data_IF_638708618659
#
_entry.id   IF_638708618659
#
_cell.length_a   1.000
_cell.length_b   1.000
_cell.length_c   1.000
_cell.angle_alpha   90.00
_cell.angle_beta   90.00
_cell.angle_gamma   90.00
#
_symmetry.space_group_name_H-M   'P 1'
#
loop_
_entity.id
_entity.type
_entity.pdbx_description
1 polymer ?
#
# COMPACT_ATOMS: atom_id res chain seq x y z
N UNK A 1 5.32 -20.26 15.72
CA UNK A 1 5.02 -19.88 14.23
C UNK A 1 3.62 -20.16 13.59
N UNK A 2 3.19 -21.17 13.59
CA UNK A 2 0.93 -21.01 13.93
C UNK A 2 0.50 -20.21 14.58
N UNK A 3 0.82 -19.89 16.00
CA UNK A 3 0.30 -18.78 16.68
C UNK A 3 0.30 -17.16 16.02
N UNK A 4 1.64 -17.02 15.38
CA UNK A 4 1.65 -15.67 14.26
C UNK A 4 0.51 -15.70 13.38
N UNK A 5 0.40 -17.00 12.29
CA UNK A 5 -0.03 -16.79 11.40
C UNK A 5 -1.47 -16.49 11.62
N UNK A 6 -2.12 -17.34 13.11
CA UNK A 6 -3.61 -17.51 13.35
C UNK A 6 -3.48 -15.74 13.97
N UNK A 7 -3.10 -14.78 14.48
CA UNK A 7 -2.99 -13.23 14.70
C UNK A 7 -2.95 -12.72 13.13
N UNK A 8 -2.33 -13.08 12.57
CA UNK A 8 -2.01 -12.37 10.95
C UNK A 8 -3.92 -12.37 10.49
N UNK A 9 -4.03 -13.94 10.70
CA UNK A 9 -5.50 -14.56 9.67
C UNK A 9 -6.64 -13.71 10.80
N UNK A 10 -6.28 -13.39 12.26
CA UNK A 10 -7.49 -13.00 12.60
C UNK A 10 -7.41 -11.58 12.80
N UNK A 11 -6.42 -10.39 12.60
CA UNK A 11 -6.36 -9.21 11.80
C UNK A 11 -6.93 -9.15 10.57
N UNK A 12 -6.89 -9.76 9.49
CA UNK A 12 -7.31 -9.60 8.19
C UNK A 12 -8.31 -9.11 8.07
N UNK A 13 -8.83 -8.12 7.30
CA UNK A 13 -9.93 -8.22 6.73
C UNK A 13 -10.45 -8.88 5.96
N UNK A 14 -11.83 -9.01 5.72
CA UNK A 14 -12.86 -10.31 5.71
C UNK A 14 -12.64 -10.28 3.48
N UNK A 15 -12.41 -9.21 3.19
CA UNK A 15 -12.21 -9.07 1.65
C UNK A 15 -10.73 -10.25 1.46
N UNK A 16 -9.82 -9.42 2.09
CA UNK A 16 -8.19 -9.96 2.01
C UNK A 16 -8.02 -11.13 1.97
N UNK A 17 -8.73 -11.55 3.26
CA UNK A 17 -8.59 -13.01 3.69
C UNK A 17 -9.56 -14.25 2.17
N UNK A 18 -10.83 -13.43 1.70
CA UNK A 18 -11.33 -13.95 0.93
C UNK A 18 -10.51 -14.02 -0.23
N UNK A 19 -9.79 -12.77 -0.77
CA UNK A 19 -8.82 -12.87 -2.02
C UNK A 19 -7.32 -13.82 -1.79
N UNK A 20 -6.94 -14.21 -0.84
CA UNK A 20 -5.91 -14.61 -0.72
C UNK A 20 -6.32 -16.11 -0.83
N UNK A 21 -7.11 -16.91 -0.20
CA UNK A 21 -8.25 -17.99 -0.20
C UNK A 21 -8.28 -18.01 -1.60
N UNK A 22 -8.86 -17.54 -2.33
CA UNK A 22 -8.99 -17.99 -3.47
C UNK A 22 -7.75 -17.69 -4.77
N UNK A 23 -6.60 -16.86 -4.41
CA UNK A 23 -5.53 -17.49 -5.13
C UNK A 23 -4.36 -18.78 -4.42
N UNK A 24 -4.88 -18.85 -3.18
CA UNK A 24 -4.00 -20.15 -2.91
C UNK A 24 -5.06 -21.62 -3.96
N UNK A 25 -6.27 -21.28 -3.75
CA UNK A 25 -6.88 -22.36 -3.89
C UNK A 25 -6.83 -22.61 -5.60
N UNK A 26 -6.68 -21.68 -6.43
CA UNK A 26 -6.48 -21.26 -8.10
C UNK A 26 -5.27 -21.75 -8.16
N UNK A 27 -3.63 -21.69 -7.58
CA UNK A 27 -2.61 -22.19 -7.50
C UNK A 27 -2.44 -23.82 -7.40
N UNK A 28 -3.39 -23.87 -6.17
CA UNK A 28 -3.26 -26.04 -5.73
C UNK A 28 -4.10 -26.43 -7.36
N UNK A 29 -5.29 -25.77 -7.67
CA UNK A 29 -5.77 -26.65 -9.04
C UNK A 29 -4.98 -26.05 -10.23
N UNK A 30 -4.03 -25.13 -10.57
CA UNK A 30 -3.36 -25.21 -11.41
C UNK A 30 -2.05 -25.69 -11.08
N UNK A 31 -1.85 -26.20 -10.15
CA UNK A 31 -0.99 -27.74 -9.79
C UNK A 31 -1.30 -28.92 -10.07
N UNK A 32 -2.01 -29.20 -9.87
CA UNK A 32 -2.92 -30.75 -9.88
C UNK A 32 -3.11 -30.65 -11.92
N UNK A 33 -1.52 -31.29 -12.05
CA UNK A 33 -1.90 -30.91 -13.98
C UNK A 33 -0.71 -30.21 -14.38
N UNK A 34 0.06 -29.13 -13.74
CA UNK A 34 0.91 -28.79 -13.80
C UNK A 34 2.14 -28.64 -12.98
N UNK A 35 3.14 -29.87 -12.77
CA UNK A 35 4.07 -29.38 -11.62
C UNK A 35 5.15 -28.24 -11.67
N UNK A 36 5.08 -27.22 -10.79
CA UNK A 36 6.10 -26.12 -11.15
C UNK A 36 6.88 -26.52 -9.92
N UNK A 37 7.75 -26.41 -9.93
CA UNK A 37 8.51 -26.26 -8.48
C UNK A 37 8.41 -24.39 -8.06
N UNK A 38 8.34 -23.71 -8.89
CA UNK A 38 8.29 -22.32 -8.56
C UNK A 38 6.94 -21.74 -8.04
N UNK A 39 6.10 -22.24 -8.43
CA UNK A 39 4.78 -22.27 -7.68
C UNK A 39 4.27 -22.88 -6.43
N UNK A 40 5.15 -24.10 -6.17
CA UNK A 40 5.40 -24.86 -4.87
C UNK A 40 6.01 -23.44 -4.14
N UNK A 41 7.50 -23.48 -4.32
CA UNK A 41 7.80 -22.15 -3.88
C UNK A 41 7.52 -21.11 -3.49
N UNK A 42 6.33 -20.43 -4.06
CA UNK A 42 5.44 -19.28 -4.00
C UNK A 42 4.36 -20.08 -3.43
N UNK A 43 3.58 -20.92 -3.00
CA UNK A 43 3.12 -21.35 -1.66
C UNK A 43 3.29 -21.39 -0.55
N UNK A 44 4.80 -22.33 -0.33
CA UNK A 44 4.90 -22.26 0.70
C UNK A 44 6.20 -20.68 1.07
N UNK A 45 5.83 -20.08 0.40
CA UNK A 45 5.98 -18.70 0.91
C UNK A 45 5.28 -17.57 1.17
N UNK A 46 4.25 -18.13 1.06
CA UNK A 46 2.78 -17.26 1.79
C UNK A 46 2.57 -16.97 3.28
N UNK A 47 3.54 -18.31 4.14
CA UNK A 47 3.24 -17.98 5.54
C UNK A 47 4.25 -17.24 5.88
N UNK A 48 5.75 -16.78 5.67
CA UNK A 48 7.02 -16.86 6.02
C UNK A 48 6.21 -14.55 5.22
N UNK A 49 5.73 -14.73 4.78
CA UNK A 49 5.33 -12.97 3.73
C UNK A 49 4.64 -12.83 5.21
N UNK A 50 3.23 -13.69 5.11
CA UNK A 50 2.27 -12.58 6.04
C UNK A 50 2.66 -12.99 7.75
N UNK A 51 3.29 -13.22 7.84
CA UNK A 51 4.03 -13.44 9.68
C UNK A 51 5.97 -12.19 9.24
N UNK A 52 6.57 -11.78 8.35
CA UNK A 52 7.10 -11.07 8.31
C UNK A 52 6.79 -9.80 8.32
N UNK A 53 5.40 -9.23 7.73
CA UNK A 53 4.86 -8.00 7.70
C UNK A 53 4.58 -7.16 9.08
N UNK A 54 4.16 -8.44 9.81
CA UNK A 54 3.92 -8.42 11.62
C UNK A 54 4.83 -7.46 12.20
N UNK A 55 6.06 -7.31 11.94
CA UNK A 55 7.09 -6.84 12.76
C UNK A 55 7.69 -5.43 11.81
N UNK A 56 6.75 -5.00 11.36
CA UNK A 56 7.39 -2.99 10.98
C UNK A 56 6.54 -2.71 11.59
N UNK A 57 6.82 -2.50 13.21
CA UNK A 57 6.64 -1.38 14.13
C UNK A 57 6.73 -0.70 12.96
N UNK A 58 5.67 0.06 12.89
CA UNK A 58 5.30 1.39 11.79
C UNK A 58 5.85 2.44 13.42
N UNK A 59 7.57 2.73 13.35
CA UNK A 59 7.69 3.85 13.63
C UNK A 59 8.01 5.17 12.88
N UNK A 60 6.56 5.44 13.13
CA UNK A 60 5.60 6.21 12.58
C UNK A 60 5.41 7.29 13.63
N UNK A 61 6.62 8.16 14.30
CA UNK A 61 6.46 8.88 15.01
C UNK A 61 5.16 10.04 14.76
N UNK A 62 4.49 9.78 15.63
CA UNK A 62 3.32 10.40 15.91
C UNK A 62 3.42 11.80 15.19
N UNK A 63 2.77 11.99 14.01
CA UNK A 63 2.81 13.70 13.24
C UNK A 63 1.65 13.91 13.80
N UNK A 64 2.09 15.72 13.98
CA UNK A 64 1.10 16.46 14.96
C UNK A 64 0.59 16.81 13.47
N UNK A 65 1.39 17.04 12.42
CA UNK A 65 0.26 17.35 11.32
C UNK A 65 1.04 16.38 10.19
N UNK A 66 0.24 16.39 9.08
CA UNK A 66 0.74 15.85 7.02
C UNK A 66 0.45 16.70 6.87
N UNK A 67 1.52 17.35 5.80
CA UNK A 67 2.09 18.37 4.70
C UNK A 67 1.78 17.35 3.70
N UNK A 68 1.11 17.89 2.69
CA UNK A 68 0.92 16.93 1.73
C UNK A 68 1.55 17.91 0.67
N UNK A 69 2.26 17.73 -0.50
CA UNK A 69 3.01 18.47 -1.47
C UNK A 69 3.07 17.48 -2.43
N UNK A 70 2.51 18.15 -3.56
CA UNK A 70 2.85 17.50 -5.29
C UNK A 70 3.88 18.10 -6.05
N UNK A 71 5.06 17.83 -5.73
CA UNK A 71 6.09 17.18 -6.11
C UNK A 71 7.29 17.29 -5.56
N UNK A 72 7.94 16.95 -5.96
CA UNK A 72 9.14 16.62 -5.29
C UNK A 72 10.08 17.54 -4.29
N UNK A 73 10.15 18.67 -5.02
CA UNK A 73 10.99 19.70 -4.73
C UNK A 73 10.47 20.77 -3.63
N UNK A 74 8.87 21.28 -3.79
CA UNK A 74 8.16 21.55 -2.70
C UNK A 74 8.10 20.99 -1.69
N UNK A 75 8.21 19.20 -1.66
CA UNK A 75 8.27 18.08 -0.57
C UNK A 75 9.56 18.84 0.12
N UNK A 76 10.59 18.53 -0.37
CA UNK A 76 11.78 18.69 0.00
C UNK A 76 12.26 19.73 0.39
N UNK A 77 12.04 21.11 -0.11
CA UNK A 77 11.98 22.51 0.64
C UNK A 77 11.35 22.70 1.88
N UNK A 78 9.69 22.22 1.60
CA UNK A 78 9.18 22.01 3.18
C UNK A 78 9.48 21.46 3.99
N UNK A 79 10.16 20.23 3.73
CA UNK A 79 10.77 19.27 5.12
C UNK A 79 11.85 19.67 5.58
N UNK A 80 12.92 20.77 4.46
CA UNK A 80 14.14 21.77 5.33
C UNK A 80 13.87 22.97 5.78
N UNK A 81 13.03 23.22 5.66
CA UNK A 81 12.42 24.15 6.42
C UNK A 81 11.75 23.97 7.91
N UNK A 82 10.70 22.80 7.51
CA UNK A 82 10.24 22.82 9.11
C UNK A 82 11.33 22.02 10.29
N UNK A 83 12.46 21.17 9.68
CA UNK A 83 13.53 21.20 9.90
C UNK A 83 14.38 22.32 10.85
N UNK A 84 14.66 23.26 10.27
CA UNK A 84 14.71 24.43 10.91
C UNK A 84 14.12 25.05 11.57
N UNK A 85 13.23 24.94 11.76
CA UNK A 85 12.26 25.76 12.92
C UNK A 85 11.98 24.76 14.15
N UNK A 86 12.70 23.41 13.94
CA UNK A 86 12.83 22.79 15.55
C UNK A 86 11.30 21.95 15.39
N UNK A 87 10.72 21.73 14.02
CA UNK A 87 9.52 20.76 14.09
C UNK A 87 9.58 19.45 13.33
N UNK A 88 10.03 18.28 14.42
CA UNK A 88 10.66 17.63 13.77
C UNK A 88 9.67 15.81 13.79
N UNK A 89 8.66 16.70 14.19
CA UNK A 89 7.14 15.45 14.69
C UNK A 89 6.51 15.94 13.43
N UNK A 90 6.82 17.08 12.12
CA UNK A 90 5.54 17.35 11.34
C UNK A 90 5.90 16.29 10.15
N UNK A 91 5.38 15.78 9.60
CA UNK A 91 5.55 14.85 8.12
C UNK A 91 4.90 15.33 6.86
N UNK A 92 5.81 15.18 6.30
CA UNK A 92 6.13 15.67 4.60
C UNK A 92 5.90 14.17 3.58
N UNK A 93 4.71 14.51 2.96
CA UNK A 93 4.41 13.44 1.89
C UNK A 93 4.31 14.07 0.42
N UNK A 94 5.41 13.45 -0.44
CA UNK A 94 5.41 13.79 -1.88
C UNK A 94 4.35 13.38 -2.55
N UNK A 95 3.74 13.34 -3.22
CA UNK A 95 2.71 13.08 -4.71
C UNK A 95 3.23 13.59 -5.64
N UNK A 96 2.70 12.71 -6.75
CA UNK A 96 3.51 13.51 -8.13
C UNK A 96 2.51 14.91 -8.85
N UNK A 97 3.10 15.81 -9.27
CA UNK A 97 2.58 17.23 -9.71
C UNK A 97 0.94 17.04 -9.97
N UNK A 98 0.69 15.33 -11.16
CA UNK A 98 -0.17 15.35 -11.85
C UNK A 98 -1.12 15.21 -11.10
N UNK A 99 -1.41 15.20 -10.09
CA UNK A 99 -2.61 15.02 -8.75
C UNK A 99 -3.32 15.81 -8.43
N UNK A 100 -2.44 17.55 -8.90
CA UNK A 100 -2.82 18.70 -8.09
C UNK A 100 -2.63 19.44 -9.60
N UNK A 101 -2.80 18.98 -10.63
CA UNK A 101 -3.08 19.66 -12.30
C UNK A 101 -4.05 18.52 -12.49
N UNK A 102 -4.70 19.15 -13.82
CA UNK A 102 -5.82 18.27 -14.59
C UNK A 102 -7.48 18.37 -14.45
N UNK A 103 -8.23 17.76 -15.39
CA UNK A 103 -9.65 18.22 -14.67
C UNK A 103 -10.05 17.50 -13.66
N UNK A 104 -10.58 18.19 -13.45
CA UNK A 104 -11.25 18.47 -11.43
C UNK A 104 -12.53 18.20 -11.54
N UNK A 105 -13.27 18.52 -13.26
CA UNK A 105 -14.45 19.19 -13.33
C UNK A 105 -15.51 17.82 -13.05
N UNK A 106 -16.40 17.96 -12.16
CA UNK A 106 -17.19 16.64 -12.02
C UNK A 106 -17.19 15.52 -11.85
N UNK A 107 -15.82 15.00 -11.06
CA UNK A 107 -15.54 13.67 -10.48
C UNK A 107 -16.58 13.22 -9.75
N UNK A 108 -17.46 13.44 -9.19
CA UNK A 108 -18.87 12.84 -8.83
C UNK A 108 -19.65 11.61 -10.08
N UNK A 109 -19.49 12.16 -11.67
CA UNK A 109 -20.09 11.86 -13.04
C UNK A 109 -18.75 10.86 -13.16
N UNK A 110 -19.51 10.04 -13.94
CA UNK A 110 -18.11 8.85 -14.85
C UNK A 110 -17.67 9.56 -15.86
N UNK A 111 -18.63 10.69 -16.35
CA UNK A 111 -17.69 11.22 -17.19
C UNK A 111 -16.57 12.05 -17.04
N UNK A 112 -16.65 12.31 -15.55
CA UNK A 112 -15.69 13.17 -15.29
C UNK A 112 -14.14 12.58 -14.69
N UNK A 113 -14.83 11.54 -13.77
CA UNK A 113 -13.65 10.07 -13.83
C UNK A 113 -13.29 9.98 -14.86
N UNK A 114 -13.55 9.58 -15.57
CA UNK A 114 -13.38 9.05 -17.02
C UNK A 114 -12.03 10.15 -17.36
N UNK A 115 -12.37 11.27 -17.50
CA UNK A 115 -11.53 12.43 -18.04
C UNK A 115 -10.32 12.70 -17.41
N UNK A 116 -10.52 12.34 -15.98
CA UNK A 116 -9.47 12.50 -15.29
C UNK A 116 -8.50 11.05 -14.97
N UNK A 117 -9.06 10.30 -15.10
CA UNK A 117 -7.86 8.37 -15.77
C UNK A 117 -7.77 8.81 -16.56
N UNK A 118 -8.15 9.87 -18.17
CA UNK A 118 -6.97 9.92 -19.17
C UNK A 118 -5.98 10.64 -19.09
N UNK A 119 -6.19 11.55 -17.80
CA UNK A 119 -5.04 12.35 -17.78
C UNK A 119 -3.99 11.90 -16.92
N UNK A 120 -4.45 10.84 -16.10
CA UNK A 120 -3.10 10.59 -15.02
C UNK A 120 -2.64 9.37 -15.59
#
# INVERSE_FOLDING_TARGET
>A
MIDKIKNVVEDMYEDEAKHLLQSILIQLDVLDGNYSEDMIKNLTSIPKQLTSHTTQEKNLEESTHIHIAFDDSTAGCLKYMLKQEGLHEESVVSYSEFFSIGPIHQLHTNEGQLARAQWL
#
